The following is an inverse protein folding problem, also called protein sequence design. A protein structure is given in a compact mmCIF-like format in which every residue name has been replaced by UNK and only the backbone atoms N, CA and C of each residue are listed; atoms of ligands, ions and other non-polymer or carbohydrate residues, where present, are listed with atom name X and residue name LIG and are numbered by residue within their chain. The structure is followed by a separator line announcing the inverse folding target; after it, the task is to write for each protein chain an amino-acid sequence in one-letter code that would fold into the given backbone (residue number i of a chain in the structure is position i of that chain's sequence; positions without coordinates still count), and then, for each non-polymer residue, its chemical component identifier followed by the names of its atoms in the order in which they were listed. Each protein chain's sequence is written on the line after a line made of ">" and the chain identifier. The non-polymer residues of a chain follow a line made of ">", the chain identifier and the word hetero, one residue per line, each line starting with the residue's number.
data_IF_924748020700
#
_entry.id   IF_924748020700
#
_cell.length_a   1.000
_cell.length_b   1.000
_cell.length_c   1.000
_cell.angle_alpha   90.00
_cell.angle_beta   90.00
_cell.angle_gamma   90.00
#
_symmetry.space_group_name_H-M   'P 1'
#
loop_
_entity.id
_entity.type
_entity.pdbx_description
1 polymer ?
#
# COMPACT_ATOMS: atom_id res chain seq x y z
N UNK A 1 11.16 8.75 35.35
CA UNK A 1 10.45 8.01 36.18
C UNK A 1 8.66 8.42 36.66
N UNK A 2 7.45 8.16 36.43
CA UNK A 2 7.40 7.09 34.95
C UNK A 2 5.42 7.74 34.85
N UNK A 3 4.54 7.32 34.18
CA UNK A 3 3.15 7.57 33.62
C UNK A 3 3.14 8.92 32.35
N UNK A 4 3.80 8.30 32.10
CA UNK A 4 3.02 9.20 29.98
C UNK A 4 2.38 8.51 29.23
N UNK A 5 2.01 7.01 29.48
CA UNK A 5 1.89 5.66 28.56
C UNK A 5 0.39 5.84 28.29
N UNK A 6 -0.36 7.30 27.81
CA UNK A 6 -1.34 7.19 26.94
C UNK A 6 -1.41 8.06 25.87
N UNK A 7 -0.70 7.52 24.71
CA UNK A 7 -1.26 8.60 23.64
C UNK A 7 -1.09 7.25 22.14
N UNK A 8 -2.25 7.00 21.97
CA UNK A 8 -2.44 5.77 20.68
C UNK A 8 -1.56 7.05 19.58
N UNK A 9 -1.24 6.12 18.54
CA UNK A 9 0.06 6.62 17.94
C UNK A 9 -1.31 6.79 16.29
N UNK A 10 -2.18 7.55 16.60
CA UNK A 10 -2.46 8.43 15.24
C UNK A 10 -2.47 9.86 15.45
N UNK A 11 -1.06 9.84 14.47
CA UNK A 11 -1.11 11.11 14.42
C UNK A 11 0.32 11.54 13.22
N UNK A 12 -0.28 11.64 11.76
CA UNK A 12 0.15 11.96 10.77
C UNK A 12 0.21 13.39 10.80
N UNK A 13 1.07 13.73 11.23
CA UNK A 13 1.71 15.82 11.47
C UNK A 13 2.20 15.72 10.39
N UNK A 14 2.27 16.28 9.09
CA UNK A 14 3.39 16.56 8.35
C UNK A 14 4.13 17.88 8.92
N UNK A 15 5.70 17.80 9.03
CA UNK A 15 6.58 18.91 9.47
C UNK A 15 7.08 19.34 7.85
N UNK A 16 6.90 20.70 8.11
CA UNK A 16 7.07 21.76 6.89
C UNK A 16 8.65 21.53 6.28
N UNK A 17 8.69 20.26 6.03
CA UNK A 17 10.27 20.29 5.30
C UNK A 17 9.69 18.51 4.30
N UNK A 18 8.92 19.06 2.88
CA UNK A 18 9.04 18.34 1.52
C UNK A 18 9.31 19.10 0.70
N UNK A 19 10.56 19.41 -0.01
CA UNK A 19 11.26 19.56 -1.22
C UNK A 19 10.41 18.72 -2.14
N UNK A 20 9.68 19.16 -3.40
CA UNK A 20 9.60 18.20 -4.22
C UNK A 20 9.10 16.61 -4.35
N UNK A 21 8.80 16.44 -3.98
CA UNK A 21 8.13 15.01 -4.02
C UNK A 21 6.60 14.89 -4.16
N UNK A 22 5.89 15.43 -4.63
CA UNK A 22 4.26 15.75 -4.71
C UNK A 22 3.56 14.95 -6.14
N UNK A 23 4.11 14.55 -6.66
CA UNK A 23 2.86 13.96 -8.09
C UNK A 23 1.80 13.02 -7.46
N UNK A 24 1.13 13.66 -6.46
CA UNK A 24 0.15 12.86 -6.05
C UNK A 24 -1.59 13.83 -6.28
N UNK A 25 -2.04 13.18 -7.30
CA UNK A 25 -3.74 13.39 -7.24
C UNK A 25 -3.53 14.44 -8.86
N UNK A 26 -2.30 15.01 -9.20
CA UNK A 26 -2.13 16.08 -10.07
C UNK A 26 -2.53 15.44 -11.24
N UNK A 27 -2.47 13.88 -11.96
CA UNK A 27 -2.54 13.55 -12.88
C UNK A 27 -4.45 12.93 -12.79
N UNK A 28 -4.72 12.76 -14.35
CA UNK A 28 -6.20 12.16 -14.50
C UNK A 28 -6.48 10.91 -14.05
N UNK A 29 -5.58 10.20 -14.36
CA UNK A 29 -5.27 8.46 -13.93
C UNK A 29 -5.38 8.54 -12.72
N UNK A 30 -4.56 9.34 -11.90
CA UNK A 30 -4.22 9.14 -10.16
C UNK A 30 -6.08 10.01 -9.65
N UNK A 31 -6.78 10.80 -10.15
CA UNK A 31 -7.67 11.13 -9.63
C UNK A 31 -8.91 10.42 -10.17
N UNK A 32 -8.99 9.16 -11.25
CA UNK A 32 -9.33 8.36 -11.51
C UNK A 32 -9.25 7.06 -10.38
N UNK A 33 -8.17 6.69 -10.03
CA UNK A 33 -7.35 6.11 -9.17
C UNK A 33 -6.94 4.55 -9.76
N UNK A 34 -6.08 5.07 -11.13
CA UNK A 34 -5.22 4.68 -11.71
C UNK A 34 -3.39 5.31 -11.82
N UNK A 35 -3.49 4.68 -10.79
CA UNK A 35 -2.16 5.29 -10.02
C UNK A 35 -0.77 4.13 -10.86
N UNK A 36 -1.37 3.26 -10.79
CA UNK A 36 -0.19 2.63 -11.32
C UNK A 36 0.09 2.68 -13.01
N UNK A 37 -0.80 3.22 -13.52
CA UNK A 37 -0.40 3.75 -15.23
C UNK A 37 0.20 5.30 -15.26
N UNK A 38 0.33 6.00 -13.89
CA UNK A 38 0.78 6.82 -13.92
C UNK A 38 2.23 7.08 -14.55
N UNK A 39 2.19 8.30 -15.21
CA UNK A 39 3.77 8.22 -16.08
C UNK A 39 4.77 8.40 -14.84
N UNK A 40 4.49 9.32 -13.65
CA UNK A 40 5.43 9.91 -13.16
C UNK A 40 5.55 9.94 -11.70
N UNK A 41 4.88 8.30 -11.43
CA UNK A 41 4.51 7.34 -10.34
C UNK A 41 5.22 7.30 -9.66
N UNK A 42 5.89 7.68 -7.80
CA UNK A 42 6.44 7.57 -7.23
C UNK A 42 5.99 5.99 -5.94
N UNK A 43 6.89 4.91 -6.50
CA UNK A 43 6.83 4.02 -5.95
C UNK A 43 8.23 3.98 -4.63
N UNK A 44 7.45 3.60 -3.34
CA UNK A 44 7.84 3.06 -2.32
C UNK A 44 8.99 2.31 -2.37
N UNK A 45 9.99 2.41 -1.65
CA UNK A 45 11.07 1.27 -2.08
C UNK A 45 11.86 0.73 -3.24
N UNK A 46 11.34 1.79 -4.32
CA UNK A 46 12.13 1.67 -5.55
C UNK A 46 12.43 3.09 -6.42
N UNK A 47 11.68 4.02 -6.62
CA UNK A 47 11.92 5.25 -6.75
C UNK A 47 12.04 6.20 -5.43
N UNK A 48 11.20 6.00 -4.42
CA UNK A 48 11.19 6.60 -3.33
C UNK A 48 11.78 5.92 -2.02
N UNK A 49 12.10 6.36 -0.90
CA UNK A 49 12.27 5.39 0.56
C UNK A 49 10.88 4.55 1.10
N UNK A 50 11.93 3.27 0.81
CA UNK A 50 10.63 2.26 1.35
C UNK A 50 10.46 2.06 3.01
N UNK A 51 10.04 0.37 2.73
CA UNK A 51 9.53 0.08 4.37
C UNK A 51 10.64 -0.90 5.47
N UNK A 52 11.73 -0.85 4.38
CA UNK A 52 13.26 -1.75 5.41
C UNK A 52 13.36 -0.96 6.25
N UNK A 53 13.01 -0.24 6.90
CA UNK A 53 13.09 0.96 8.39
C UNK A 53 12.22 1.00 9.33
N UNK A 54 12.35 1.45 10.43
CA UNK A 54 11.37 1.50 11.72
C UNK A 54 10.39 2.08 11.80
N UNK A 55 10.59 3.09 10.39
CA UNK A 55 9.87 4.60 10.09
C UNK A 55 9.15 4.66 8.86
N UNK A 56 8.67 4.65 7.64
CA UNK A 56 8.42 5.69 7.03
C UNK A 56 7.01 6.70 6.54
N UNK A 57 7.61 7.25 5.60
CA UNK A 57 6.37 8.16 5.36
C UNK A 57 6.10 7.81 4.27
N UNK A 58 4.50 8.09 4.46
CA UNK A 58 3.38 7.83 3.00
C UNK A 58 2.18 8.56 3.38
N UNK A 59 1.23 8.43 1.91
CA UNK A 59 0.17 9.12 2.38
C UNK A 59 -0.65 8.72 3.14
N UNK A 60 -1.51 9.17 3.95
CA UNK A 60 -2.74 9.24 4.28
C UNK A 60 -3.75 7.87 3.60
N UNK A 61 -3.85 8.15 2.37
CA UNK A 61 -4.65 7.53 1.74
C UNK A 61 -4.23 5.75 0.88
N UNK A 62 -3.21 5.90 1.64
CA UNK A 62 -2.03 4.76 1.00
C UNK A 62 -2.08 4.00 2.21
N UNK A 63 -2.51 4.19 3.48
CA UNK A 63 -2.32 3.84 4.65
C UNK A 63 -3.67 2.95 5.28
N UNK A 64 -4.02 2.12 5.12
CA UNK A 64 -5.23 1.16 5.68
C UNK A 64 -4.91 0.43 7.19
N UNK A 65 -6.11 0.60 7.95
CA UNK A 65 -5.95 0.11 9.28
C UNK A 65 -5.56 -1.49 9.33
N UNK A 66 -4.69 -2.27 9.90
CA UNK A 66 -4.68 -3.47 10.43
C UNK A 66 -5.40 -4.10 11.29
N UNK A 67 -6.06 -5.04 11.17
CA UNK A 67 -6.84 -5.74 12.32
C UNK A 67 -5.95 -6.01 13.56
N UNK A 68 -6.06 -6.25 15.06
CA UNK A 68 -5.18 -6.23 15.96
C UNK A 68 -4.63 -7.73 15.74
N UNK A 69 -5.95 -8.69 15.31
CA UNK A 69 -5.79 -10.27 15.35
C UNK A 69 -4.90 -10.97 14.64
N UNK A 70 -4.31 -9.89 13.67
CA UNK A 70 -3.48 -10.21 11.77
C UNK A 70 -2.01 -9.84 12.54
N UNK A 71 -0.97 -10.85 12.97
CA UNK A 71 0.46 -10.96 13.13
C UNK A 71 1.36 -9.74 11.67
N UNK A 72 1.78 -9.01 12.01
CA UNK A 72 2.43 -8.13 10.95
C UNK A 72 2.86 -8.60 10.03
N UNK A 73 3.69 -9.86 10.10
CA UNK A 73 4.46 -10.26 9.36
C UNK A 73 4.19 -10.92 8.45
N UNK A 74 2.44 -11.23 9.02
CA UNK A 74 1.83 -11.70 7.87
C UNK A 74 0.69 -10.60 7.05
N UNK A 75 0.49 -9.90 7.60
CA UNK A 75 -0.26 -8.51 7.11
C UNK A 75 0.79 -7.63 6.06
N UNK A 76 2.20 -7.41 6.29
CA UNK A 76 3.03 -7.18 5.37
C UNK A 76 2.89 -7.63 3.56
N UNK A 77 3.53 -9.09 3.54
CA UNK A 77 3.11 -9.68 1.92
C UNK A 77 1.49 -9.53 1.68
N UNK A 78 0.41 -9.53 2.32
CA UNK A 78 -0.97 -9.25 1.93
C UNK A 78 -0.75 -7.93 1.33
N UNK A 79 -0.34 -6.67 1.94
CA UNK A 79 -0.51 -5.22 1.31
C UNK A 79 0.60 -5.21 0.05
N UNK A 80 1.24 -6.18 -0.97
CA UNK A 80 2.14 -6.22 -1.60
C UNK A 80 1.23 -7.37 -2.91
N UNK A 81 1.79 -8.38 -3.07
CA UNK A 81 1.36 -9.43 -3.14
C UNK A 81 0.10 -9.47 -3.65
N UNK A 82 -0.32 -9.31 -2.22
CA UNK A 82 -2.31 -9.78 -1.58
C UNK A 82 -2.73 -9.02 -2.61
N UNK A 83 -2.85 -7.75 -2.61
CA UNK A 83 -3.70 -6.40 -3.09
C UNK A 83 -3.69 -6.44 -4.49
N UNK A 84 -2.09 -7.18 -5.39
CA UNK A 84 -1.80 -7.74 -6.84
C UNK A 84 -2.96 -8.55 -7.20
N UNK A 85 -2.63 -10.02 -6.84
CA UNK A 85 -3.57 -10.85 -7.12
C UNK A 85 -5.39 -9.93 -6.67
N UNK A 86 -5.28 -9.69 -5.38
CA UNK A 86 -6.85 -9.32 -5.56
C UNK A 86 -7.33 -8.33 -6.61
N UNK A 87 -6.63 -7.46 -7.21
CA UNK A 87 -6.73 -6.41 -8.12
C UNK A 87 -6.78 -7.26 -9.64
N UNK A 88 -6.28 -8.28 -9.57
CA UNK A 88 -6.15 -9.15 -11.12
C UNK A 88 -7.42 -10.13 -10.78
N UNK A 89 -7.85 -10.34 -10.26
CA UNK A 89 -9.01 -11.40 -9.94
C UNK A 89 -10.61 -10.34 -9.61
N UNK A 90 -10.28 -9.33 -9.57
CA UNK A 90 -11.14 -8.46 -9.57
C UNK A 90 -11.44 -7.60 -11.07
N UNK A 91 -10.43 -7.62 -11.90
CA UNK A 91 -10.02 -7.17 -12.93
C UNK A 91 -10.69 -7.89 -14.38
N UNK A 92 -10.75 -9.42 -13.78
CA UNK A 92 -10.78 -10.72 -14.68
C UNK A 92 -12.79 -10.74 -14.53
N UNK A 93 -13.46 -9.77 -13.98
CA UNK A 93 -15.12 -9.98 -13.97
C UNK A 93 -15.76 -11.67 -13.81
N UNK A 94 -14.87 -12.54 -13.04
CA UNK A 94 -15.45 -13.42 -13.33
C UNK A 94 -16.03 -13.70 -11.96
N UNK A 95 -17.17 -15.04 -12.81
CA UNK A 95 -18.18 -15.55 -12.19
C UNK A 95 -17.54 -16.76 -11.29
N UNK A 96 -19.07 -16.87 -10.59
CA UNK A 96 -18.93 -18.07 -9.90
C UNK A 96 -18.53 -19.41 -10.49
N UNK A 97 -17.83 -19.94 -10.46
CA UNK A 97 -18.24 -21.50 -11.92
C UNK A 97 -17.06 -21.33 -12.84
N UNK A 98 -16.44 -19.93 -13.07
CA UNK A 98 -15.34 -19.51 -13.78
C UNK A 98 -14.33 -20.25 -13.92
N UNK A 99 -13.34 -20.47 -14.63
CA UNK A 99 -11.93 -21.02 -14.10
C UNK A 99 -10.93 -20.51 -14.84
N UNK A 100 -10.05 -20.01 -13.68
CA UNK A 100 -9.07 -18.85 -13.24
C UNK A 100 -7.25 -19.89 -13.29
N UNK A 101 -6.37 -19.87 -14.45
CA UNK A 101 -5.25 -20.16 -14.66
C UNK A 101 -4.24 -19.22 -13.84
N UNK A 102 -3.51 -19.85 -13.42
CA UNK A 102 -2.61 -18.84 -11.66
C UNK A 102 -1.11 -19.62 -12.73
N UNK A 103 -0.66 -19.01 -13.26
CA UNK A 103 1.09 -18.80 -13.74
C UNK A 103 1.85 -19.15 -12.95
N UNK A 104 2.38 -19.84 -12.48
CA UNK A 104 3.62 -19.83 -11.67
C UNK A 104 3.08 -19.89 -9.99
N UNK A 105 1.78 -20.49 -9.57
CA UNK A 105 0.97 -20.73 -8.59
C UNK A 105 2.12 -21.01 -6.94
N UNK A 106 3.24 -21.58 -7.87
CA UNK A 106 4.31 -21.74 -6.35
C UNK A 106 5.39 -20.38 -5.83
N UNK A 107 5.37 -19.23 -6.50
CA UNK A 107 5.63 -18.01 -6.22
C UNK A 107 5.26 -17.66 -5.41
N UNK A 108 5.24 -16.18 -4.66
CA UNK A 108 4.63 -15.58 -3.44
C UNK A 108 3.71 -14.73 -4.14
N UNK A 109 2.64 -14.53 -4.86
CA UNK A 109 1.89 -13.83 -5.73
C UNK A 109 0.57 -14.83 -5.71
N UNK A 110 0.68 -15.50 -4.79
CA UNK A 110 -0.58 -16.44 -4.88
C UNK A 110 -1.96 -16.23 -3.29
#
# INVERSE_FOLDING_TARGET
>A
MEERNKRKIHKFECPETVERDLVWFCCEDCRKGHESTCVDADLHGFTVDGSFQQWCVSFSEHVTPIPTDLPMHAAAPILCAGVTVYKALKEIEGNCGDFVVIPGAGGGLD
#
